data_IF_599294942899
#
_entry.id   IF_599294942899
#
_cell.length_a   1.000
_cell.length_b   1.000
_cell.length_c   1.000
_cell.angle_alpha   90.00
_cell.angle_beta   90.00
_cell.angle_gamma   90.00
#
_symmetry.space_group_name_H-M   'P 1'
#
loop_
_entity.id
_entity.type
_entity.pdbx_description
1 polymer ?
#
# COMPACT_ATOMS: atom_id res chain seq x y z
N UNK A 1 12.54 -21.02 -21.31
CA UNK A 1 12.75 -22.85 -19.74
C UNK A 1 13.83 -23.20 -20.85
N UNK A 2 15.05 -23.87 -19.66
CA UNK A 2 16.11 -24.71 -20.16
C UNK A 2 15.06 -26.08 -20.81
N UNK A 3 15.38 -26.61 -22.11
CA UNK A 3 15.29 -27.91 -22.11
C UNK A 3 15.95 -29.11 -21.10
N UNK A 4 15.84 -29.87 -20.47
CA UNK A 4 16.17 -31.53 -19.84
C UNK A 4 17.89 -31.75 -20.67
N UNK A 5 17.27 -31.45 -22.15
CA UNK A 5 18.24 -31.73 -23.10
C UNK A 5 19.52 -31.32 -22.74
N UNK A 6 19.58 -29.94 -22.68
CA UNK A 6 20.62 -29.36 -22.11
C UNK A 6 21.31 -29.12 -20.74
N UNK A 7 20.79 -29.77 -19.75
CA UNK A 7 21.04 -30.03 -18.13
C UNK A 7 22.23 -30.78 -18.21
N UNK A 8 23.23 -30.91 -17.76
CA UNK A 8 24.30 -31.49 -17.23
C UNK A 8 23.57 -33.01 -16.56
N UNK A 9 24.22 -34.16 -17.43
CA UNK A 9 23.52 -35.44 -16.97
C UNK A 9 22.21 -35.52 -17.22
N UNK A 10 21.13 -34.83 -18.28
CA UNK A 10 19.82 -35.12 -18.59
C UNK A 10 18.66 -34.51 -17.51
N UNK A 11 18.66 -34.23 -16.48
CA UNK A 11 17.63 -33.90 -15.74
C UNK A 11 18.13 -32.97 -14.80
N UNK A 12 17.52 -32.52 -14.26
CA UNK A 12 17.26 -30.94 -12.90
C UNK A 12 18.02 -31.17 -11.99
N UNK A 13 17.78 -32.92 -11.25
CA UNK A 13 18.57 -33.39 -10.11
C UNK A 13 19.65 -33.96 -10.29
N UNK A 14 20.80 -34.08 -11.24
CA UNK A 14 21.94 -34.49 -11.82
C UNK A 14 22.87 -32.85 -11.79
N UNK A 15 21.98 -31.89 -12.90
CA UNK A 15 22.47 -30.89 -13.16
C UNK A 15 22.36 -29.82 -12.18
N UNK A 16 21.78 -29.45 -10.85
CA UNK A 16 21.23 -28.03 -9.90
C UNK A 16 22.33 -28.98 -8.55
N UNK A 17 23.30 -27.94 -7.89
CA UNK A 17 23.96 -28.21 -6.86
C UNK A 17 23.25 -27.28 -6.04
N UNK A 18 21.68 -28.01 -5.26
CA UNK A 18 21.26 -27.10 -4.27
C UNK A 18 22.36 -26.11 -3.12
N UNK A 19 23.36 -26.89 -2.69
CA UNK A 19 24.16 -26.38 -1.26
C UNK A 19 24.89 -25.53 -2.29
N UNK A 20 25.27 -25.35 -3.08
CA UNK A 20 26.54 -24.13 -3.86
C UNK A 20 25.14 -23.20 -4.68
N UNK A 21 23.95 -23.43 -4.95
CA UNK A 21 23.47 -22.92 -6.20
C UNK A 21 23.56 -22.51 -7.34
N UNK A 22 24.14 -23.77 -7.96
CA UNK A 22 24.73 -23.65 -8.76
C UNK A 22 24.11 -24.90 -9.93
N UNK A 23 23.77 -24.33 -11.43
CA UNK A 23 23.47 -25.07 -12.26
C UNK A 23 24.21 -25.56 -13.45
N UNK A 24 24.50 -26.47 -14.04
CA UNK A 24 25.59 -26.99 -14.72
C UNK A 24 24.88 -27.24 -15.97
N UNK A 25 25.16 -26.96 -17.09
CA UNK A 25 25.00 -27.46 -18.68
C UNK A 25 25.83 -28.18 -19.03
N UNK A 26 25.36 -28.80 -20.20
CA UNK A 26 26.25 -30.34 -21.01
C UNK A 26 27.20 -29.44 -21.92
N UNK A 27 26.76 -27.65 -22.12
CA UNK A 27 27.75 -27.02 -23.03
C UNK A 27 29.23 -26.71 -22.04
N UNK A 28 29.20 -27.03 -20.98
CA UNK A 28 29.92 -26.29 -19.89
C UNK A 28 29.71 -24.95 -18.87
N UNK A 29 28.79 -24.39 -19.59
CA UNK A 29 28.32 -23.25 -18.84
C UNK A 29 28.02 -23.38 -17.40
N UNK A 30 27.73 -22.51 -16.45
CA UNK A 30 27.45 -22.70 -15.07
C UNK A 30 26.17 -21.47 -15.27
N UNK A 31 25.43 -21.68 -14.15
CA UNK A 31 24.44 -20.53 -13.72
C UNK A 31 24.81 -19.99 -12.34
N UNK A 32 25.20 -19.44 -11.20
CA UNK A 32 25.32 -19.33 -9.79
C UNK A 32 24.41 -18.34 -9.53
N UNK A 33 23.60 -18.74 -8.46
CA UNK A 33 22.46 -17.69 -7.87
C UNK A 33 23.02 -16.76 -6.77
N UNK A 34 22.60 -15.62 -6.63
CA UNK A 34 23.10 -15.04 -5.21
C UNK A 34 21.81 -14.64 -5.06
N UNK A 35 21.58 -13.95 -4.12
CA UNK A 35 20.65 -13.08 -2.66
C UNK A 35 21.36 -11.94 -2.91
N UNK A 36 20.81 -11.16 -3.19
CA UNK A 36 20.46 -9.08 -2.73
C UNK A 36 20.55 -9.03 -1.37
N UNK A 37 20.45 -10.01 -0.48
CA UNK A 37 20.62 -9.62 0.90
C UNK A 37 21.89 -10.05 1.18
N UNK A 38 23.00 -10.18 0.54
CA UNK A 38 24.06 -10.39 0.85
C UNK A 38 24.97 -9.72 -0.12
N UNK A 39 25.04 -8.65 -0.82
CA UNK A 39 25.43 -8.06 -1.53
C UNK A 39 26.77 -8.16 -2.37
N UNK A 40 27.99 -8.08 -1.00
CA UNK A 40 28.68 -8.28 -1.08
C UNK A 40 29.38 -10.00 -1.14
N UNK A 41 28.78 -10.86 -1.39
CA UNK A 41 28.78 -11.98 -1.90
C UNK A 41 29.35 -12.09 -3.39
N UNK A 42 28.56 -11.01 -4.18
CA UNK A 42 28.53 -10.69 -5.43
C UNK A 42 30.06 -9.78 -5.99
N UNK A 43 31.17 -9.24 -4.87
CA UNK A 43 32.22 -8.99 -5.13
C UNK A 43 33.45 -9.97 -4.66
N UNK A 44 33.74 -10.27 -5.82
CA UNK A 44 34.59 -11.21 -6.57
C UNK A 44 34.58 -12.86 -7.19
N UNK A 45 33.40 -13.25 -7.18
CA UNK A 45 33.10 -13.97 -8.60
C UNK A 45 33.19 -13.10 -10.00
N UNK A 46 33.88 -13.65 -10.68
CA UNK A 46 33.60 -13.38 -12.30
C UNK A 46 32.62 -14.10 -13.25
N UNK A 47 31.87 -13.01 -14.53
CA UNK A 47 30.70 -13.20 -14.94
C UNK A 47 30.89 -13.44 -16.21
N UNK A 48 30.88 -13.77 -16.85
CA UNK A 48 30.11 -13.05 -18.63
C UNK A 48 28.82 -12.77 -18.87
N UNK A 49 27.98 -12.91 -17.69
CA UNK A 49 26.95 -12.04 -17.97
C UNK A 49 25.86 -12.41 -16.82
N UNK A 50 25.15 -12.10 -16.41
CA UNK A 50 24.33 -11.43 -14.96
C UNK A 50 22.30 -11.71 -15.64
N UNK A 51 22.05 -11.76 -15.04
CA UNK A 51 20.21 -11.99 -14.71
C UNK A 51 19.88 -11.36 -13.17
N UNK A 52 19.22 -10.11 -13.50
CA UNK A 52 19.26 -9.59 -12.07
C UNK A 52 17.58 -9.97 -12.06
N UNK A 53 16.78 -10.58 -11.60
CA UNK A 53 14.94 -10.76 -11.27
C UNK A 53 14.91 -9.99 -10.07
N UNK A 54 13.57 -9.08 -10.21
CA UNK A 54 12.84 -8.10 -9.52
C UNK A 54 13.76 -7.02 -8.76
N UNK A 55 14.60 -6.29 -9.87
CA UNK A 55 15.73 -5.29 -8.89
C UNK A 55 15.08 -4.17 -8.32
N UNK A 56 13.57 -3.80 -8.68
CA UNK A 56 13.06 -2.68 -7.93
C UNK A 56 12.65 -3.19 -6.23
N UNK A 57 12.21 -4.74 -6.30
CA UNK A 57 12.62 -4.93 -5.06
C UNK A 57 14.00 -5.75 -4.12
N UNK A 58 14.98 -5.06 -4.73
CA UNK A 58 16.23 -4.98 -3.92
C UNK A 58 16.64 -4.47 -2.38
N UNK A 59 17.19 -5.11 -2.02
CA UNK A 59 17.23 -4.74 -0.41
C UNK A 59 17.44 -3.28 -0.29
N UNK A 60 18.56 -2.95 -1.04
CA UNK A 60 19.45 -2.14 -1.14
C UNK A 60 19.21 -1.02 -2.37
N UNK A 61 17.83 -1.21 -2.84
CA UNK A 61 17.21 -0.53 -4.79
C UNK A 61 17.33 0.94 -4.56
N UNK A 62 16.85 1.36 -3.05
CA UNK A 62 16.91 2.59 -2.53
C UNK A 62 18.01 3.74 -2.56
N UNK A 63 19.17 2.99 -2.44
CA UNK A 63 20.39 3.53 -2.20
C UNK A 63 20.82 3.31 -3.59
N UNK A 64 20.43 3.08 -4.97
CA UNK A 64 20.46 3.49 -6.43
C UNK A 64 22.07 2.27 -6.80
N UNK A 65 22.58 2.92 -7.64
CA UNK A 65 23.97 2.51 -8.38
C UNK A 65 24.87 3.15 -7.41
N UNK A 66 24.61 2.84 -6.03
CA UNK A 66 25.86 3.54 -5.16
C UNK A 66 26.94 2.67 -4.99
N UNK A 67 28.13 2.57 -4.46
CA UNK A 67 28.65 2.05 -3.94
C UNK A 67 28.15 1.27 -2.93
N UNK A 68 29.17 -0.13 -2.75
CA UNK A 68 28.70 -1.56 -1.95
C UNK A 68 27.51 -2.16 -2.61
N UNK A 69 26.45 -1.70 -3.08
CA UNK A 69 25.34 -1.73 -3.58
C UNK A 69 25.35 -3.36 -4.51
N UNK A 70 24.04 -4.20 -4.22
CA UNK A 70 24.21 -4.82 -4.84
C UNK A 70 24.17 -5.20 -6.66
N UNK A 71 23.85 -3.96 -7.15
CA UNK A 71 23.96 -3.48 -8.36
C UNK A 71 25.99 -3.37 -8.51
N UNK A 72 26.27 -2.60 -7.82
CA UNK A 72 27.76 -1.99 -8.09
C UNK A 72 28.70 -3.23 -7.61
N UNK A 73 28.18 -4.06 -6.73
CA UNK A 73 28.84 -5.35 -6.44
C UNK A 73 29.16 -6.45 -7.91
N UNK A 74 27.69 -6.10 -8.13
CA UNK A 74 27.49 -7.42 -9.39
C UNK A 74 28.07 -7.03 -11.13
N UNK A 75 27.94 -5.42 -11.29
CA UNK A 75 29.18 -4.95 -11.60
C UNK A 75 30.23 -4.90 -12.23
N UNK A 76 30.84 -5.07 -10.85
CA UNK A 76 32.58 -5.49 -10.43
C UNK A 76 32.44 -6.93 -10.72
N UNK A 77 31.98 -8.05 -11.14
CA UNK A 77 31.85 -9.25 -11.32
C UNK A 77 31.99 -9.62 -13.18
N UNK A 78 31.34 -8.29 -13.61
CA UNK A 78 30.81 -8.77 -15.02
C UNK A 78 32.40 -8.48 -15.84
N UNK A 79 33.01 -9.04 -16.21
CA UNK A 79 34.49 -8.93 -16.33
C UNK A 79 34.81 -10.08 -17.50
N UNK A 80 34.08 -11.20 -17.74
CA UNK A 80 34.55 -12.72 -18.46
C UNK A 80 34.36 -12.29 -19.74
N UNK A 81 34.82 -12.61 -20.60
CA UNK A 81 34.23 -12.17 -22.14
C UNK A 81 34.55 -10.65 -23.24
N UNK A 82 34.16 -10.72 -24.02
CA UNK A 82 34.24 -9.42 -24.82
C UNK A 82 33.35 -8.50 -24.56
N UNK A 83 32.32 -9.01 -24.03
CA UNK A 83 31.07 -7.80 -24.14
C UNK A 83 29.94 -8.50 -22.93
N UNK A 84 30.28 -8.24 -21.81
CA UNK A 84 29.43 -8.83 -20.59
C UNK A 84 28.29 -8.12 -20.58
N UNK A 85 27.16 -8.41 -20.53
CA UNK A 85 25.66 -7.87 -20.15
C UNK A 85 25.00 -8.55 -18.85
N UNK A 86 24.36 -7.04 -18.51
CA UNK A 86 23.26 -7.81 -17.73
C UNK A 86 21.58 -7.48 -18.07
N UNK A 87 21.14 -8.67 -17.71
CA UNK A 87 19.47 -8.77 -18.25
C UNK A 87 18.92 -8.39 -16.98
N UNK A 88 17.82 -7.62 -16.53
CA UNK A 88 16.82 -7.25 -15.69
C UNK A 88 15.52 -7.26 -16.03
N UNK A 89 14.93 -8.92 -15.44
CA UNK A 89 13.42 -8.36 -15.30
C UNK A 89 12.87 -8.28 -14.20
N UNK A 90 11.54 -7.82 -14.09
CA UNK A 90 10.48 -7.63 -13.11
C UNK A 90 9.48 -6.02 -13.66
N UNK A 91 8.75 -5.84 -12.20
CA UNK A 91 7.70 -5.12 -12.50
C UNK A 91 8.46 -3.80 -12.13
N UNK A 92 8.37 -2.61 -12.68
CA UNK A 92 9.06 -0.93 -12.52
C UNK A 92 8.66 -0.46 -11.05
N UNK A 93 9.26 -0.33 -10.22
CA UNK A 93 9.14 0.48 -8.92
C UNK A 93 9.93 1.75 -9.30
N UNK A 94 9.21 3.32 -8.49
CA UNK A 94 9.89 4.39 -8.69
C UNK A 94 10.88 4.35 -7.62
N UNK A 95 11.75 3.70 -7.35
CA UNK A 95 12.88 3.29 -6.10
C UNK A 95 14.26 4.17 -7.03
N UNK A 96 15.17 4.40 -6.37
CA UNK A 96 16.09 5.24 -7.28
C UNK A 96 17.41 4.13 -8.16
N UNK A 97 17.24 2.92 -7.62
CA UNK A 97 17.97 2.38 -8.82
C UNK A 97 17.33 1.95 -10.46
N UNK A 98 16.19 1.77 -9.80
CA UNK A 98 15.24 1.79 -11.60
C UNK A 98 15.17 3.31 -12.13
N UNK A 99 15.38 4.55 -11.46
CA UNK A 99 15.34 5.84 -11.81
C UNK A 99 16.64 5.45 -12.54
N UNK A 100 18.16 5.58 -12.07
CA UNK A 100 19.41 5.50 -12.45
C UNK A 100 19.43 5.16 -13.68
N UNK A 101 18.76 3.67 -13.82
CA UNK A 101 18.85 2.44 -14.50
C UNK A 101 18.41 2.99 -15.99
N UNK A 102 17.12 3.47 -16.01
CA UNK A 102 15.99 4.62 -16.82
C UNK A 102 17.62 5.17 -17.82
N UNK A 103 17.76 6.00 -17.10
CA UNK A 103 18.75 7.09 -17.82
C UNK A 103 20.04 6.87 -18.28
N UNK A 104 20.61 5.54 -17.72
CA UNK A 104 21.74 5.02 -17.78
C UNK A 104 21.68 5.27 -19.74
N UNK A 105 22.19 5.88 -20.49
CA UNK A 105 22.85 5.79 -22.02
C UNK A 105 23.25 3.99 -22.39
N UNK A 106 23.76 3.38 -21.87
CA UNK A 106 24.13 1.88 -21.94
C UNK A 106 22.80 0.82 -21.85
N UNK A 107 21.69 1.38 -21.31
CA UNK A 107 20.53 0.93 -20.80
C UNK A 107 19.76 0.61 -22.19
N UNK A 108 19.34 -0.54 -22.38
CA UNK A 108 18.22 -0.93 -23.17
C UNK A 108 16.62 -1.24 -22.65
N UNK A 109 15.77 -0.29 -22.46
CA UNK A 109 14.40 -1.03 -21.87
C UNK A 109 13.20 -1.46 -22.89
N UNK A 110 13.04 -2.10 -22.70
CA UNK A 110 11.99 -3.01 -23.22
C UNK A 110 10.63 -3.51 -22.78
N UNK A 111 9.61 -3.28 -22.43
CA UNK A 111 7.84 -3.68 -21.62
C UNK A 111 7.15 -4.49 -22.68
N UNK A 112 5.98 -4.91 -21.61
CA UNK A 112 4.99 -5.58 -22.52
C UNK A 112 4.33 -5.72 -21.39
N UNK A 113 2.73 -5.58 -21.82
CA UNK A 113 1.55 -5.89 -20.61
C UNK A 113 1.53 -7.01 -20.73
N UNK A 114 0.58 -7.29 -19.37
CA UNK A 114 -0.13 -8.98 -19.27
C UNK A 114 -0.64 -8.94 -20.17
N UNK A 115 -1.44 -8.07 -20.60
CA UNK A 115 -2.65 -8.31 -21.91
C UNK A 115 -2.26 -8.90 -23.44
N UNK A 116 -0.71 -8.62 -23.42
CA UNK A 116 -0.03 -9.58 -24.33
C UNK A 116 0.21 -10.65 -24.26
N UNK A 117 0.03 -10.95 -23.15
CA UNK A 117 0.43 -12.86 -22.53
C UNK A 117 -0.85 -13.71 -22.04
N UNK A 118 -1.55 -13.03 -22.39
CA UNK A 118 -2.82 -13.86 -21.77
C UNK A 118 -3.33 -14.95 -22.70
N UNK A 119 -2.56 -15.21 -23.49
CA UNK A 119 -2.80 -16.76 -23.55
C UNK A 119 -2.24 -17.63 -23.13
N UNK A 120 -1.16 -17.35 -22.57
CA UNK A 120 -0.05 -18.20 -21.70
C UNK A 120 -0.50 -18.31 -20.01
N UNK A 121 -1.60 -17.51 -19.96
CA UNK A 121 -2.37 -17.21 -18.49
C UNK A 121 -3.37 -18.09 -18.17
N UNK A 122 -3.12 -18.46 -16.39
CA UNK A 122 -4.06 -19.63 -16.38
C UNK A 122 -5.25 -18.69 -16.05
N UNK A 123 -6.41 -19.37 -16.45
CA UNK A 123 -8.00 -18.49 -16.26
C UNK A 123 -8.00 -18.66 -14.69
N UNK A 124 -7.54 -18.97 -14.03
CA UNK A 124 -7.48 -18.62 -12.25
C UNK A 124 -7.03 -17.22 -12.04
N UNK A 125 -5.85 -17.01 -12.86
CA UNK A 125 -4.62 -15.88 -12.52
C UNK A 125 -6.21 -14.97 -13.22
N UNK A 126 -6.37 -14.71 -14.63
CA UNK A 126 -7.41 -13.64 -15.38
C UNK A 126 -7.82 -13.75 -14.17
N UNK A 127 -8.56 -14.42 -13.66
CA UNK A 127 -10.16 -13.65 -12.98
C UNK A 127 -9.77 -13.38 -11.80
N UNK A 128 -8.73 -13.72 -10.73
CA UNK A 128 -8.36 -13.42 -9.66
C UNK A 128 -7.75 -12.29 -9.54
N UNK A 129 -6.53 -12.09 -10.65
CA UNK A 129 -5.66 -10.71 -10.61
C UNK A 129 -5.74 -10.00 -11.24
N UNK A 130 -6.11 -10.13 -13.04
CA UNK A 130 -6.17 -8.95 -13.70
C UNK A 130 -8.17 -8.39 -13.73
N UNK A 131 -8.68 -9.06 -13.17
CA UNK A 131 -10.42 -8.06 -13.09
C UNK A 131 -9.70 -7.91 -11.81
N UNK A 132 -8.66 -7.61 -10.74
CA UNK A 132 -9.45 -7.09 -9.48
C UNK A 132 -8.48 -5.78 -9.60
N UNK A 133 -6.93 -5.73 -10.94
CA UNK A 133 -6.46 -4.69 -10.74
C UNK A 133 -6.55 -3.98 -11.70
N UNK A 134 -7.10 -4.73 -13.17
CA UNK A 134 -7.66 -3.89 -14.41
C UNK A 134 -8.64 -2.19 -13.72
N UNK A 135 -7.28 -1.54 -14.62
CA UNK A 135 -8.02 0.01 -13.98
C UNK A 135 -7.31 0.84 -13.43
N UNK A 136 -6.99 -0.33 -12.10
CA UNK A 136 -6.50 0.51 -11.38
C UNK A 136 -4.93 0.99 -11.02
N UNK A 137 -4.42 1.93 -10.13
CA UNK A 137 -2.75 2.34 -10.45
C UNK A 137 -1.83 1.62 -10.38
N UNK A 138 -2.31 0.10 -9.14
CA UNK A 138 -1.24 -0.71 -8.97
C UNK A 138 -1.52 -1.96 -10.73
N UNK A 139 -2.63 -1.94 -11.14
CA UNK A 139 -3.19 -2.65 -12.34
C UNK A 139 -2.26 -1.86 -13.28
N UNK A 140 -2.10 -0.51 -13.29
CA UNK A 140 -1.04 -0.08 -14.33
C UNK A 140 0.27 -0.58 -13.97
N UNK A 141 0.65 -0.15 -12.90
CA UNK A 141 2.11 -0.91 -12.75
C UNK A 141 2.58 -2.59 -12.83
N UNK A 142 1.75 -3.18 -12.22
CA UNK A 142 1.93 -4.61 -12.45
C UNK A 142 1.60 -5.73 -13.78
N UNK A 143 0.36 -4.96 -14.35
CA UNK A 143 -0.26 -5.13 -15.58
C UNK A 143 0.02 -4.94 -16.50
N UNK A 144 0.35 -3.34 -16.89
CA UNK A 144 1.16 -2.42 -18.03
C UNK A 144 2.32 -2.28 -17.88
N UNK A 145 3.25 -2.39 -16.60
CA UNK A 145 4.04 -2.47 -16.48
C UNK A 145 5.00 -0.98 -16.38
N UNK A 146 3.95 0.05 -16.27
CA UNK A 146 4.30 1.29 -16.28
C UNK A 146 4.98 1.74 -14.79
N UNK A 147 6.28 2.54 -15.18
CA UNK A 147 6.88 3.30 -14.25
C UNK A 147 6.17 4.47 -13.56
N UNK A 148 5.31 4.35 -12.45
CA UNK A 148 4.41 5.00 -11.44
C UNK A 148 5.20 6.53 -10.81
N UNK A 149 5.64 7.46 -11.27
CA UNK A 149 5.73 8.69 -10.69
C UNK A 149 5.34 9.57 -9.45
N UNK A 150 5.97 9.60 -8.81
CA UNK A 150 4.31 10.17 -7.63
C UNK A 150 4.00 11.47 -8.01
N UNK A 151 2.25 11.64 -7.97
CA UNK A 151 2.06 13.19 -8.49
C UNK A 151 2.37 14.34 -7.88
N UNK A 152 3.33 15.16 -8.60
CA UNK A 152 3.73 16.79 -7.68
C UNK A 152 2.80 17.59 -7.21
N UNK A 153 2.95 17.71 -5.53
CA UNK A 153 2.35 18.49 -4.99
C UNK A 153 1.32 17.30 -4.05
N UNK A 154 1.26 15.95 -4.74
CA UNK A 154 0.67 14.97 -3.75
C UNK A 154 1.16 14.96 -2.51
N UNK A 155 0.29 15.04 -1.35
CA UNK A 155 0.43 14.59 0.13
C UNK A 155 1.22 13.05 0.62
N UNK A 156 1.03 12.15 0.09
CA UNK A 156 1.70 10.87 0.44
C UNK A 156 2.30 10.67 -0.94
N UNK A 157 3.75 9.91 -0.88
CA UNK A 157 4.20 9.74 -1.69
C UNK A 157 4.54 8.03 -1.91
N UNK A 158 4.59 7.57 -3.04
CA UNK A 158 4.80 6.13 -3.19
C UNK A 158 5.92 5.44 -2.16
N UNK A 159 7.51 6.18 -2.23
CA UNK A 159 8.27 5.72 -1.05
C UNK A 159 7.19 5.15 0.05
N UNK A 160 6.82 5.98 0.76
CA UNK A 160 6.32 5.68 1.97
C UNK A 160 5.20 4.17 2.15
N UNK A 161 4.83 3.56 1.20
CA UNK A 161 4.36 2.26 1.34
C UNK A 161 5.25 1.28 0.67
N UNK A 162 6.25 1.17 0.57
CA UNK A 162 7.64 0.69 0.37
C UNK A 162 8.75 0.93 1.39
N UNK A 163 8.04 1.31 2.25
CA UNK A 163 9.35 1.27 3.47
C UNK A 163 8.90 -0.40 3.98
N UNK A 164 10.12 -0.72 4.44
CA UNK A 164 10.48 -1.98 5.15
C UNK A 164 9.14 -1.77 6.43
N UNK A 165 8.27 -3.00 6.64
CA UNK A 165 7.74 -3.05 8.02
C UNK A 165 6.58 -2.04 7.62
N UNK A 166 6.17 -1.73 6.70
CA UNK A 166 4.54 -0.63 6.35
C UNK A 166 3.54 -1.63 5.98
N UNK A 167 3.82 -2.77 5.23
CA UNK A 167 2.93 -3.66 4.84
C UNK A 167 3.43 -5.32 6.23
N UNK A 168 2.14 -5.44 6.36
CA UNK A 168 2.13 -6.45 7.49
C UNK A 168 0.97 -7.36 6.75
N UNK A 169 1.44 -8.79 7.42
CA UNK A 169 0.58 -9.96 7.14
C UNK A 169 -0.46 -9.97 8.40
N UNK A 170 -1.23 -10.59 8.53
CA UNK A 170 -2.07 -10.47 9.21
C UNK A 170 -2.04 -11.32 10.84
N UNK A 171 -1.20 -11.75 10.48
CA UNK A 171 -0.38 -12.98 11.56
C UNK A 171 0.75 -11.91 12.53
N UNK A 172 1.15 -10.94 11.89
CA UNK A 172 1.87 -10.01 12.14
C UNK A 172 1.43 -9.05 13.19
N UNK A 173 -0.28 -9.00 13.02
CA UNK A 173 -0.97 -7.49 13.47
C UNK A 173 -0.60 -7.51 15.38
N UNK A 174 0.05 -6.40 16.04
CA UNK A 174 0.02 -6.49 17.24
C UNK A 174 -1.27 -6.55 17.54
N UNK A 175 -1.64 -6.76 19.26
CA UNK A 175 -3.03 -6.16 19.93
C UNK A 175 -3.15 -5.37 19.93
N UNK A 176 -4.48 -4.84 19.37
CA UNK A 176 -5.15 -3.53 18.92
C UNK A 176 -6.20 -2.76 20.45
N UNK A 177 -5.92 -1.55 20.29
CA UNK A 177 -6.48 -1.59 21.99
C UNK A 177 -7.76 -0.64 21.25
N UNK A 178 -8.11 -0.12 20.01
CA UNK A 178 -9.53 0.36 19.70
C UNK A 178 -9.45 0.01 18.10
N UNK A 179 -10.24 -0.16 17.58
CA UNK A 179 -10.68 -0.31 16.24
C UNK A 179 -11.76 0.16 15.70
N UNK A 180 -11.85 0.98 14.98
CA UNK A 180 -13.25 1.42 14.14
C UNK A 180 -13.00 1.56 12.68
N UNK A 181 -14.65 1.83 12.30
CA UNK A 181 -15.25 1.51 11.01
C UNK A 181 -15.64 2.77 10.45
N UNK A 182 -14.64 3.81 9.29
CA UNK A 182 -14.67 5.00 9.15
C UNK A 182 -15.68 5.08 7.81
N UNK A 183 -16.89 5.71 7.83
CA UNK A 183 -17.56 5.71 6.67
C UNK A 183 -17.44 7.35 6.02
N UNK A 184 -17.45 7.50 5.00
CA UNK A 184 -17.42 8.94 4.19
C UNK A 184 -18.64 8.46 2.95
N UNK A 185 -19.62 8.81 3.70
CA UNK A 185 -20.88 8.48 2.80
C UNK A 185 -21.21 9.56 1.52
N UNK A 186 -21.76 9.13 0.05
CA UNK A 186 -21.58 9.72 -0.73
C UNK A 186 -23.26 10.61 -0.67
N UNK A 187 -22.63 11.84 -1.05
CA UNK A 187 -23.81 13.07 -0.72
C UNK A 187 -24.70 13.38 -1.55
N UNK A 188 -24.71 12.58 -2.94
CA UNK A 188 -25.79 12.63 -4.03
C UNK A 188 -25.56 11.24 -5.03
N UNK A 189 -26.90 11.01 -5.14
CA UNK A 189 -27.05 9.63 -6.39
C UNK A 189 -26.79 10.17 -7.80
N UNK A 190 -26.35 10.90 -8.19
CA UNK A 190 -26.63 11.84 -9.35
C UNK A 190 -25.29 11.83 -10.16
N UNK A 191 -24.28 10.90 -9.58
CA UNK A 191 -22.79 10.60 -10.32
C UNK A 191 -22.71 9.41 -10.71
N UNK A 192 -23.15 8.26 -11.66
CA UNK A 192 -22.56 6.58 -11.73
C UNK A 192 -21.23 6.43 -11.36
N UNK A 193 -20.28 7.53 -10.38
CA UNK A 193 -19.14 7.27 -10.67
C UNK A 193 -18.71 7.57 -9.17
N UNK A 194 -19.78 8.06 -8.07
CA UNK A 194 -19.12 8.49 -6.88
C UNK A 194 -19.26 7.21 -5.81
N UNK A 195 -18.47 6.66 -5.37
CA UNK A 195 -18.13 5.65 -4.11
C UNK A 195 -18.65 5.97 -2.65
N UNK A 196 -19.23 5.13 -1.76
CA UNK A 196 -19.10 4.89 -0.68
C UNK A 196 -17.74 4.31 0.31
N UNK A 197 -16.97 5.73 0.66
CA UNK A 197 -15.58 5.37 1.93
C UNK A 197 -15.52 4.69 2.54
N UNK A 198 -15.37 3.58 2.88
CA UNK A 198 -15.45 2.28 4.41
C UNK A 198 -14.10 2.19 4.59
N UNK A 199 -13.23 2.35 5.79
CA UNK A 199 -12.11 2.16 5.98
C UNK A 199 -12.26 1.78 7.42
N UNK A 200 -11.50 0.14 7.29
CA UNK A 200 -11.14 -0.59 8.85
C UNK A 200 -10.08 -0.23 9.28
N UNK A 201 -9.42 0.95 10.50
CA UNK A 201 -8.72 0.90 10.92
C UNK A 201 -8.30 0.50 12.47
N UNK A 202 -7.33 0.23 13.27
CA UNK A 202 -7.21 0.33 14.52
C UNK A 202 -5.96 0.77 15.17
N UNK A 203 -5.62 1.13 16.11
CA UNK A 203 -4.41 1.70 17.19
C UNK A 203 -3.73 0.13 18.18
N UNK A 204 -2.52 0.50 18.16
CA UNK A 204 -1.86 -0.31 19.43
C UNK A 204 -1.87 0.48 20.49
N UNK A 205 -1.44 -0.29 21.54
CA UNK A 205 -0.71 0.46 22.66
C UNK A 205 0.62 1.50 22.57
N UNK A 206 1.17 1.02 21.85
CA UNK A 206 2.64 1.67 21.36
C UNK A 206 1.97 3.26 20.27
N UNK A 207 1.17 3.63 19.95
CA UNK A 207 0.85 4.35 19.22
C UNK A 207 1.02 4.29 17.82
N UNK A 208 0.86 3.25 17.01
CA UNK A 208 0.92 2.89 15.76
C UNK A 208 -0.81 2.48 15.08
N UNK A 209 -0.61 2.81 13.86
CA UNK A 209 -1.87 2.82 13.45
C UNK A 209 -2.04 1.99 12.32
N UNK A 210 -3.00 1.07 12.60
CA UNK A 210 -3.20 -0.59 11.40
C UNK A 210 -4.26 -0.43 10.36
N UNK A 211 -4.25 -0.17 9.06
CA UNK A 211 -5.30 -0.36 7.94
C UNK A 211 -5.85 -1.60 7.74
N UNK A 212 -7.03 -2.04 8.41
CA UNK A 212 -7.08 -3.36 8.30
C UNK A 212 -8.42 -3.57 7.41
N UNK A 213 -8.80 -3.00 6.53
CA UNK A 213 -9.42 -2.94 5.53
C UNK A 213 -10.15 -1.73 4.39
N UNK A 214 -9.99 -2.40 3.37
CA UNK A 214 -10.86 -1.04 2.59
C UNK A 214 -12.19 -1.95 1.71
N UNK A 215 -13.05 -1.27 2.21
CA UNK A 215 -14.39 -2.16 1.71
C UNK A 215 -14.89 -0.71 1.15
N UNK A 216 -14.80 -0.19 0.36
CA UNK A 216 -15.52 1.24 -0.07
C UNK A 216 -15.82 0.65 -1.59
N UNK A 217 -16.93 1.32 -1.87
CA UNK A 217 -17.76 0.80 -3.24
C UNK A 217 -19.04 1.81 -3.53
N UNK A 218 -19.61 1.22 -4.93
CA UNK A 218 -20.81 2.01 -5.13
C UNK A 218 -22.08 0.76 -4.46
N UNK A 219 -22.36 1.79 -3.06
CA UNK A 219 -23.29 0.91 -2.07
C UNK A 219 -25.00 1.94 -2.81
N UNK A 220 -25.98 1.38 -2.35
CA UNK A 220 -26.72 1.89 -2.11
C UNK A 220 -26.75 2.30 -0.46
N UNK A 221 -28.42 3.40 -0.38
CA UNK A 221 -27.41 3.67 1.50
C UNK A 221 -28.06 2.85 2.72
N UNK A 222 -28.90 1.36 2.21
CA UNK A 222 -28.58 0.11 2.76
C UNK A 222 -27.85 -0.63 3.02
N UNK A 223 -26.64 -0.56 1.83
CA UNK A 223 -25.93 -1.19 1.42
C UNK A 223 -24.42 -1.73 1.67
N UNK A 224 -24.51 0.05 2.05
CA UNK A 224 -23.31 0.86 2.88
C UNK A 224 -23.48 0.69 4.15
N UNK A 225 -24.17 0.60 4.70
CA UNK A 225 -24.69 0.63 6.16
C UNK A 225 -24.44 -0.91 6.62
N UNK A 226 -24.86 -1.90 5.77
CA UNK A 226 -24.75 -2.89 6.00
C UNK A 226 -23.20 -3.59 6.12
N UNK A 227 -22.72 -3.19 5.05
CA UNK A 227 -21.22 -3.16 5.05
C UNK A 227 -20.56 -2.72 6.24
N UNK A 228 -20.69 -1.63 6.88
CA UNK A 228 -20.34 -0.95 7.67
C UNK A 228 -20.78 -1.34 9.34
N UNK A 229 -21.90 -2.59 9.52
CA UNK A 229 -21.92 -3.09 10.44
C UNK A 229 -21.46 -4.19 10.56
N UNK A 230 -21.10 -5.24 9.22
CA UNK A 230 -20.51 -6.66 8.81
C UNK A 230 -19.20 -6.63 9.60
N UNK A 231 -18.79 -5.10 8.87
CA UNK A 231 -17.13 -4.70 9.61
C UNK A 231 -17.03 -4.50 10.75
N UNK A 232 -18.06 -3.72 11.39
CA UNK A 232 -17.58 -3.44 13.13
C UNK A 232 -18.01 -4.74 13.83
N UNK A 233 -18.97 -5.73 13.59
CA UNK A 233 -18.84 -7.04 13.65
C UNK A 233 -17.60 -8.15 13.80
N UNK A 234 -17.25 -8.13 12.56
CA UNK A 234 -16.07 -8.85 11.99
C UNK A 234 -15.03 -8.23 12.50
N UNK A 235 -14.28 -7.30 12.73
CA UNK A 235 -13.39 -6.85 13.03
C UNK A 235 -13.57 -6.78 14.62
N UNK A 236 -14.60 -6.57 15.38
CA UNK A 236 -14.68 -6.35 16.62
C UNK A 236 -14.54 -4.90 17.08
N UNK A 237 -14.62 -3.52 16.10
CA UNK A 237 -14.77 -2.28 16.29
C UNK A 237 -15.53 -2.04 17.58
N UNK A 238 -14.50 -0.41 18.06
CA UNK A 238 -15.37 -0.16 18.87
C UNK A 238 -16.53 1.14 18.91
N UNK A 239 -16.57 1.56 17.31
CA UNK A 239 -17.26 2.41 16.86
C UNK A 239 -17.43 2.33 15.40
N UNK A 240 -18.65 3.03 14.80
CA UNK A 240 -19.05 3.03 13.54
C UNK A 240 -18.65 5.10 13.57
N UNK A 241 -17.36 5.56 12.40
CA UNK A 241 -17.65 6.88 12.68
C UNK A 241 -17.67 7.62 11.17
N UNK A 242 -19.19 7.59 11.03
CA UNK A 242 -19.31 8.61 9.85
C UNK A 242 -19.00 9.84 9.69
N UNK A 243 -18.90 9.85 8.58
CA UNK A 243 -18.83 11.52 8.40
C UNK A 243 -20.32 12.28 7.84
N UNK A 244 -20.69 13.39 8.92
CA UNK A 244 -22.05 13.77 8.67
C UNK A 244 -22.46 15.13 7.91
N UNK A 245 -21.32 15.58 7.22
CA UNK A 245 -21.35 17.23 6.49
C UNK A 245 -22.62 17.02 5.34
N UNK A 246 -22.57 15.58 4.55
CA UNK A 246 -23.58 15.59 3.49
C UNK A 246 -24.64 14.94 3.62
N UNK A 247 -25.40 14.41 4.73
CA UNK A 247 -26.14 13.75 4.98
C UNK A 247 -26.85 13.42 6.16
N UNK A 248 -26.31 14.99 6.90
CA UNK A 248 -26.82 14.94 8.34
C UNK A 248 -27.18 13.94 9.50
N UNK A 249 -28.53 13.55 10.25
CA UNK A 249 -28.83 12.80 10.99
C UNK A 249 -29.11 11.63 9.97
N UNK A 250 -29.25 11.62 8.89
CA UNK A 250 -29.94 10.43 7.90
C UNK A 250 -28.79 9.29 7.73
N UNK A 251 -27.81 9.52 7.94
CA UNK A 251 -26.47 8.76 8.39
C UNK A 251 -26.35 8.06 9.67
N UNK A 252 -26.39 8.47 10.53
CA UNK A 252 -26.87 7.92 11.68
C UNK A 252 -27.96 7.24 11.59
N UNK A 253 -29.03 7.77 11.53
CA UNK A 253 -30.35 7.14 11.38
C UNK A 253 -30.40 5.52 10.38
N UNK A 254 -29.82 5.76 9.14
CA UNK A 254 -29.42 4.64 8.11
C UNK A 254 -28.42 3.39 8.78
N UNK A 255 -27.85 3.59 9.53
CA UNK A 255 -26.81 2.73 9.94
C UNK A 255 -28.18 2.05 11.71
N UNK A 256 -28.76 3.40 12.47
CA UNK A 256 -29.48 2.90 13.69
C UNK A 256 -31.10 1.63 13.17
N UNK A 257 -31.11 2.15 11.71
CA UNK A 257 -32.15 1.38 10.69
C UNK A 257 -32.05 -0.05 10.97
N UNK A 258 -30.62 -0.40 10.76
CA UNK A 258 -30.27 -1.67 10.56
C UNK A 258 -29.74 -2.33 11.68
N UNK A 259 -28.80 -2.12 12.37
CA UNK A 259 -28.57 -2.37 14.21
C UNK A 259 -28.66 -1.31 14.92
N UNK A 260 -29.68 -1.16 16.05
CA UNK A 260 -29.28 0.06 17.42
C UNK A 260 -28.15 0.14 17.92
N UNK A 261 -27.90 -0.85 18.34
CA UNK A 261 -26.64 -1.64 19.37
C UNK A 261 -25.30 -1.14 18.80
N UNK A 262 -25.00 -0.44 17.35
CA UNK A 262 -23.84 -0.32 17.14
C UNK A 262 -23.78 1.21 17.59
N UNK A 263 -22.80 1.33 18.45
CA UNK A 263 -21.70 2.81 18.77
C UNK A 263 -21.56 3.15 17.30
N UNK A 264 -22.60 4.45 17.32
CA UNK A 264 -22.09 5.44 16.46
C UNK A 264 -21.24 6.82 16.91
N UNK A 265 -20.33 7.14 16.20
CA UNK A 265 -19.54 8.64 16.38
C UNK A 265 -19.60 9.51 15.24
N UNK A 266 -20.71 10.27 15.43
CA UNK A 266 -20.46 11.28 13.46
C UNK A 266 -19.43 12.22 14.17
N UNK A 267 -18.31 12.37 13.15
CA UNK A 267 -17.84 13.40 13.02
C UNK A 267 -18.14 14.47 11.83
N UNK A 268 -17.75 15.79 12.29
CA UNK A 268 -17.69 17.04 11.07
C UNK A 268 -16.61 17.98 10.81
N UNK A 269 -16.39 17.89 9.33
CA UNK A 269 -15.53 18.59 8.83
C UNK A 269 -16.13 19.66 9.48
N UNK A 270 -15.00 20.75 10.41
CA UNK A 270 -15.02 21.91 11.12
C UNK A 270 -13.59 22.36 10.16
N UNK A 271 -12.90 21.70 9.55
CA UNK A 271 -11.55 22.33 8.82
C UNK A 271 -11.58 21.57 7.65
N UNK A 272 -10.73 22.30 6.43
CA UNK A 272 -11.01 21.81 4.58
C UNK A 272 -9.92 20.61 5.04
N UNK A 273 -10.42 20.20 3.82
CA UNK A 273 -10.26 18.65 3.57
C UNK A 273 -8.36 18.73 3.73
N UNK A 274 -7.34 19.31 3.12
CA UNK A 274 -6.08 19.46 3.10
C UNK A 274 -5.70 19.25 4.44
N UNK A 275 -6.11 20.24 5.54
CA UNK A 275 -5.81 20.63 6.51
C UNK A 275 -5.89 18.80 7.67
N UNK A 276 -6.83 18.08 7.34
CA UNK A 276 -7.12 17.52 7.80
C UNK A 276 -6.48 16.20 7.32
N UNK A 277 -6.17 16.13 6.12
CA UNK A 277 -5.38 15.04 5.37
C UNK A 277 -3.81 15.59 6.10
N UNK A 278 -2.96 16.39 6.00
CA UNK A 278 -1.94 16.95 6.30
C UNK A 278 -1.16 16.58 7.33
N UNK A 279 -1.98 16.64 8.82
CA UNK A 279 -1.33 15.34 10.02
C UNK A 279 -1.40 14.10 9.69
N UNK A 280 -2.48 13.56 8.65
CA UNK A 280 -2.71 11.73 8.58
C UNK A 280 -1.33 11.62 7.66
N UNK A 281 -0.83 12.44 6.75
CA UNK A 281 0.06 12.09 5.89
C UNK A 281 1.65 12.41 6.59
N UNK A 282 1.76 13.25 7.93
CA UNK A 282 2.88 13.05 8.39
C UNK A 282 2.80 12.20 8.96
N UNK A 283 1.84 11.60 9.80
CA UNK A 283 2.20 9.99 10.75
C UNK A 283 2.66 9.05 9.49
N UNK A 284 2.29 8.88 8.15
CA UNK A 284 3.26 8.24 7.09
C UNK A 284 4.23 8.28 7.23
N UNK A 285 4.42 9.54 7.13
CA UNK A 285 5.96 9.80 6.99
C UNK A 285 6.94 9.26 7.74
N UNK A 286 6.47 10.08 9.37
CA UNK A 286 7.24 9.15 10.08
C UNK A 286 7.24 7.50 10.95
N UNK A 287 6.47 6.36 9.51
CA UNK A 287 5.92 5.79 9.74
C UNK A 287 5.34 4.37 11.05
N UNK A 288 4.24 5.69 11.31
CA UNK A 288 3.59 5.40 12.54
C UNK A 288 1.90 4.85 12.08
N UNK A 289 1.83 4.59 10.59
CA UNK A 289 0.71 3.50 10.15
C UNK A 289 1.29 2.93 9.00
N UNK A 290 0.29 1.17 9.48
CA UNK A 290 0.86 0.73 8.82
C UNK A 290 -0.40 0.08 7.54
N UNK A 291 -0.08 -0.85 6.78
CA UNK A 291 -1.46 -1.25 5.94
C UNK A 291 -0.91 -2.95 6.36
N UNK A 292 -2.70 -3.63 6.52
CA UNK A 292 -2.28 -5.39 6.85
C UNK A 292 -3.05 -5.78 5.71
N UNK A 293 -2.05 -5.58 4.44
CA UNK A 293 -2.21 -6.28 3.58
C UNK A 293 -2.39 -5.06 2.18
N UNK A 294 -2.31 -5.12 0.59
CA UNK A 294 -2.44 -4.33 -0.06
C UNK A 294 -4.11 -3.23 -0.83
N UNK A 295 -3.98 -2.40 -0.18
CA UNK A 295 -5.39 -1.64 -0.64
C UNK A 295 -4.72 -0.64 -2.20
N UNK A 296 -4.77 -1.24 -3.48
CA UNK A 296 -4.47 -0.42 -4.29
C UNK A 296 -5.15 0.54 -4.83
N UNK A 297 -6.75 0.68 -4.50
CA UNK A 297 -8.00 2.03 -4.91
C UNK A 297 -7.37 3.06 -4.00
N UNK A 298 -7.07 2.33 -2.77
CA UNK A 298 -7.13 3.72 -1.60
C UNK A 298 -5.46 4.36 -1.61
N UNK A 299 -4.74 3.52 -1.68
CA UNK A 299 -3.30 4.06 -2.18
C UNK A 299 -3.00 4.40 -4.06
N UNK A 300 -3.95 4.51 -4.50
CA UNK A 300 -3.86 5.26 -5.79
C UNK A 300 -4.05 6.37 -5.35
N UNK A 301 -5.52 6.86 -4.66
CA UNK A 301 -6.13 7.47 -4.61
C UNK A 301 -5.48 8.92 -3.60
N UNK A 302 -4.67 8.18 -2.24
CA UNK A 302 -3.79 8.93 -1.84
C UNK A 302 -2.37 9.36 -2.43
N UNK A 303 -1.76 8.82 -3.22
CA UNK A 303 -0.73 9.41 -4.52
C UNK A 303 -0.88 9.84 -5.47
N UNK A 304 -1.96 9.80 -5.79
CA UNK A 304 -2.32 11.03 -6.83
C UNK A 304 -3.13 12.37 -6.46
N UNK A 305 -4.02 12.11 -5.03
CA UNK A 305 -4.86 13.23 -4.96
C UNK A 305 -3.69 14.36 -4.46
N UNK A 306 -4.04 15.29 -4.96
CA UNK A 306 -3.45 16.90 -5.13
C UNK A 306 -4.10 17.96 -3.80
N UNK A 307 -3.49 18.29 -2.98
CA UNK A 307 -4.78 19.65 -2.18
C UNK A 307 -4.97 20.79 -3.01
N UNK A 308 -6.22 20.43 -3.19
CA UNK A 308 -7.15 21.77 -3.80
C UNK A 308 -8.00 21.36 -4.55
N UNK A 309 -8.16 20.10 -5.03
CA UNK A 309 -8.43 19.20 -6.03
C UNK A 309 -10.11 18.34 -5.04
N UNK A 310 -10.90 18.00 -5.66
CA UNK A 310 -11.82 17.36 -5.00
C UNK A 310 -11.41 16.17 -3.95
N UNK A 311 -10.97 15.55 -2.70
CA UNK A 311 -10.77 14.50 -2.17
C UNK A 311 -11.76 13.24 -2.82
N UNK A 312 -10.95 11.92 -3.20
CA UNK A 312 -11.56 10.84 -3.15
C UNK A 312 -12.08 10.36 -2.07
N UNK A 313 -13.25 9.15 -1.72
CA UNK A 313 -14.18 9.27 -1.00
C UNK A 313 -13.47 8.01 -0.19
N UNK A 314 -12.73 7.22 -0.37
CA UNK A 314 -11.49 5.70 0.09
C UNK A 314 -10.74 6.96 1.17
N UNK A 315 -9.94 7.54 0.28
CA UNK A 315 -9.06 8.54 1.06
C UNK A 315 -9.84 9.50 2.57
N UNK A 316 -10.62 9.77 1.68
CA UNK A 316 -11.77 10.77 3.29
C UNK A 316 -12.31 10.27 4.34
N UNK A 317 -11.97 8.97 3.79
CA UNK A 317 -12.87 7.94 4.72
C UNK A 317 -11.69 7.31 6.02
N UNK A 318 -10.34 7.23 5.41
CA UNK A 318 -8.99 6.83 5.68
C UNK A 318 -8.69 7.95 6.79
N UNK A 319 -8.90 9.32 6.13
CA UNK A 319 -8.15 10.26 7.02
C UNK A 319 -9.11 10.84 8.57
N UNK A 320 -10.70 10.33 8.40
CA UNK A 320 -11.54 10.16 9.22
C UNK A 320 -11.28 9.21 10.58
N UNK A 321 -10.83 8.03 9.80
CA UNK A 321 -10.35 6.56 10.49
C UNK A 321 -9.10 7.11 11.73
N UNK A 322 -8.26 7.61 10.37
CA UNK A 322 -6.61 7.79 11.58
C UNK A 322 -6.91 8.73 12.68
N UNK A 323 -7.98 10.33 11.44
CA UNK A 323 -7.92 11.31 13.07
C UNK A 323 -9.10 10.38 14.20
N UNK A 324 -9.64 10.16 14.45
CA UNK A 324 -9.99 9.37 15.13
C UNK A 324 -9.33 8.65 16.40
N UNK A 325 -8.59 7.77 15.75
CA UNK A 325 -7.30 7.11 16.31
C UNK A 325 -6.32 7.51 16.96
N UNK A 326 -5.56 8.48 15.83
CA UNK A 326 -4.61 9.23 16.25
C UNK A 326 -3.99 10.31 16.71
N UNK A 327 -5.08 11.34 16.43
CA UNK A 327 -4.86 12.72 16.93
C UNK A 327 -6.01 13.01 18.03
N UNK A 328 -5.61 13.15 19.12
CA UNK A 328 -6.38 13.50 20.41
C UNK A 328 -7.33 14.60 19.94
N UNK A 329 -8.40 14.58 19.79
CA UNK A 329 -9.27 15.71 20.32
C UNK A 329 -8.89 16.64 21.30
N UNK A 330 -8.61 17.82 20.53
CA UNK A 330 -8.78 18.73 21.34
C UNK A 330 -9.79 18.99 22.41
N UNK A 331 -10.05 18.14 23.60
CA UNK A 331 -10.80 18.79 24.68
C UNK A 331 -11.17 20.27 25.09
N UNK A 332 -12.39 20.69 24.00
CA UNK A 332 -12.62 22.28 25.07
C UNK A 332 -12.97 21.99 26.22
N UNK A 333 -11.69 22.62 26.94
CA UNK A 333 -11.74 22.97 28.34
C UNK A 333 -13.26 23.16 28.96
N UNK A 334 -14.08 22.22 29.18
CA UNK A 334 -15.72 22.39 30.13
C UNK A 334 -15.47 24.00 31.05
N UNK A 335 -16.35 24.87 30.54
CA UNK A 335 -16.19 25.84 31.06
C UNK A 335 -16.37 25.71 32.26
N UNK A 336 -15.76 25.98 32.94
CA UNK A 336 -16.37 25.94 34.89
C UNK A 336 -16.95 26.74 34.88
N UNK A 337 -18.28 26.01 35.28
CA UNK A 337 -19.47 26.61 36.02
C UNK A 337 -19.41 27.04 37.32
N UNK A 338 -19.17 28.53 37.43
CA UNK A 338 -18.97 29.22 38.18
C UNK A 338 -20.13 29.23 38.95
N UNK A 339 -20.97 28.84 39.33
CA UNK A 339 -21.99 28.85 40.02
C UNK A 339 -21.68 29.69 41.12
N UNK A 340 -21.87 30.23 41.44
CA UNK A 340 -22.18 31.67 42.23
C UNK A 340 -23.67 31.32 43.05
N UNK A 341 -23.77 30.43 43.82
CA UNK A 341 -25.07 30.17 44.61
C UNK A 341 -25.08 31.71 45.53
N UNK A 342 -25.73 32.50 45.75
CA UNK A 342 -25.43 33.60 46.95
C UNK A 342 -26.78 33.32 47.68
N UNK A 343 -26.53 32.87 48.26
CA UNK A 343 -27.76 33.05 49.25
C UNK A 343 -27.95 33.54 50.07
N UNK A 344 -29.26 34.75 49.44
CA UNK A 344 -29.45 35.81 50.27
C UNK A 344 -30.97 35.17 51.01
N UNK A 345 -30.10 35.34 53.06
CA UNK A 345 -31.02 35.36 53.85
C UNK A 345 -32.14 35.65 53.56
N UNK A 346 -33.34 35.73 54.02
CA UNK A 346 -34.41 35.93 55.03
C UNK A 346 -34.47 36.41 56.78
N UNK A 347 -34.34 37.97 56.46
CA UNK A 347 -34.79 38.62 57.89
C UNK A 347 -35.87 39.29 57.76
N UNK A 348 -37.16 39.13 58.48
CA UNK A 348 -38.08 40.30 58.88
C UNK A 348 -39.29 39.29 58.75
#
# INVERSE_FOLDING_TARGET
VLDEAELRGGSIDTAWNRSLGELYLKNGARFKCYSSETPRKLRGPQHHGAWGDEPATWNDADQGTGEDTTWSNLLFGLRLGKDPRVVMTGTPRPNRLIRELKKDEGAVLTGGSTAENLGNLSETFKRNVIRKYEGTRLGRQELDGELLEDTPGALWKYAMFNREGFRLKFDQLPDLIRIVVAVDPQASQSSDSAETGIIVAGKDAHGHAYVLGDLSGNFSPSEWAQTSIDAYHYHRADAIVPEKNNGGDMVTHTISTVDKRVPVKPVWASRGKQTRAEPISTLYEQGLVHHVGVFPDLEGQMTTWVPGEKSPDRMDALVWALTELMLEEETEPVPEDTGSYGWSGWTG
#
